data_IF_093088021418
#
_entry.id   IF_093088021418
#
_cell.length_a   1.000
_cell.length_b   1.000
_cell.length_c   1.000
_cell.angle_alpha   90.00
_cell.angle_beta   90.00
_cell.angle_gamma   90.00
#
_symmetry.space_group_name_H-M   'P 1'
#
loop_
_entity.id
_entity.type
_entity.pdbx_description
1 polymer ?
#
# COMPACT_ATOMS: atom_id res chain seq x y z
N UNK A 1 29.04 -17.78 4.35
CA UNK A 1 29.73 -17.16 4.29
C UNK A 1 30.06 -16.20 5.82
N UNK A 2 31.02 -15.43 5.59
CA UNK A 2 31.51 -14.42 6.54
C UNK A 2 30.66 -13.47 6.58
N UNK A 3 30.53 -12.44 7.48
CA UNK A 3 30.03 -11.22 7.66
C UNK A 3 31.31 -10.29 6.44
N UNK A 4 32.60 -10.31 6.53
CA UNK A 4 33.34 -9.65 5.52
C UNK A 4 33.49 -10.03 3.78
N UNK A 5 32.93 -11.24 3.58
CA UNK A 5 32.24 -11.63 2.64
C UNK A 5 31.07 -11.14 1.95
N UNK A 6 29.89 -11.41 2.74
CA UNK A 6 28.73 -11.33 2.75
C UNK A 6 28.80 -9.79 2.62
N UNK A 7 29.51 -8.73 3.38
CA UNK A 7 29.50 -7.06 2.84
C UNK A 7 30.28 -6.83 1.79
N UNK A 8 31.50 -6.85 1.45
CA UNK A 8 31.69 -7.51 -0.12
C UNK A 8 30.99 -7.72 -1.72
N UNK A 9 30.29 -8.36 -0.87
CA UNK A 9 29.67 -9.02 -2.36
C UNK A 9 28.67 -8.12 -2.00
N UNK A 10 27.97 -7.58 -1.12
CA UNK A 10 27.41 -6.09 -1.23
C UNK A 10 27.51 -5.03 -1.96
N UNK A 11 28.56 -4.89 -1.48
CA UNK A 11 29.15 -3.57 -1.81
C UNK A 11 29.41 -3.76 -3.59
N UNK A 12 29.92 -4.80 -3.71
CA UNK A 12 30.38 -5.37 -5.32
C UNK A 12 29.35 -5.03 -6.50
N UNK A 13 28.54 -5.45 -5.92
CA UNK A 13 26.71 -5.55 -6.24
C UNK A 13 26.34 -4.06 -6.56
N UNK A 14 26.48 -3.13 -5.46
CA UNK A 14 25.95 -2.06 -5.73
C UNK A 14 26.78 -1.03 -6.11
N UNK A 15 28.30 -0.89 -6.31
CA UNK A 15 28.84 -0.33 -6.87
C UNK A 15 28.82 -0.34 -8.16
N UNK A 16 28.63 1.09 -8.92
CA UNK A 16 28.23 0.87 -10.56
C UNK A 16 26.87 0.96 -10.74
N UNK A 17 26.06 0.82 -9.80
CA UNK A 17 24.27 0.64 -10.11
C UNK A 17 23.66 1.83 -9.39
N UNK A 18 24.55 2.58 -7.72
CA UNK A 18 24.24 3.34 -7.45
C UNK A 18 25.30 4.48 -6.91
N UNK A 19 24.90 5.48 -6.64
CA UNK A 19 26.01 6.66 -6.17
C UNK A 19 26.82 6.19 -5.09
N UNK A 20 28.42 6.24 -5.32
CA UNK A 20 29.52 5.69 -4.28
C UNK A 20 28.83 6.00 -2.88
N UNK A 21 28.31 7.34 -2.43
CA UNK A 21 28.01 7.93 -1.40
C UNK A 21 26.92 6.77 -0.84
N UNK A 22 25.91 6.61 -1.60
CA UNK A 22 24.35 5.39 -0.86
C UNK A 22 25.59 4.30 -0.96
N UNK A 23 26.44 3.71 -1.73
CA UNK A 23 27.07 2.17 -1.12
C UNK A 23 27.45 2.29 -0.18
N UNK A 24 28.02 3.17 0.45
CA UNK A 24 29.08 3.58 1.49
C UNK A 24 27.88 3.09 2.89
N UNK A 25 26.70 4.16 2.87
CA UNK A 25 25.57 4.01 3.30
C UNK A 25 25.06 2.94 4.13
N UNK A 26 24.95 2.45 2.63
CA UNK A 26 24.18 0.65 2.81
C UNK A 26 25.45 -0.03 3.55
N UNK A 27 26.88 -0.07 3.05
CA UNK A 27 27.57 -1.04 3.69
C UNK A 27 28.04 -0.66 5.35
N UNK A 28 27.53 -0.12 5.52
CA UNK A 28 27.82 0.57 7.09
C UNK A 28 26.38 0.35 7.71
N UNK A 29 25.73 0.63 7.43
CA UNK A 29 24.62 -0.11 8.02
C UNK A 29 23.97 -1.25 8.29
N UNK A 30 24.09 -2.01 7.25
CA UNK A 30 24.70 -3.63 7.59
C UNK A 30 25.69 -4.34 8.15
N UNK A 31 26.76 -3.72 8.09
CA UNK A 31 27.81 -4.01 9.40
C UNK A 31 27.38 -3.86 10.41
N UNK A 32 26.77 -2.23 10.85
CA UNK A 32 26.53 -2.32 12.07
C UNK A 32 25.37 -3.31 12.35
N UNK A 33 24.58 -3.43 12.07
CA UNK A 33 23.45 -4.50 12.19
C UNK A 33 23.76 -5.78 12.33
N UNK A 34 25.26 -6.72 11.37
CA UNK A 34 25.39 -7.84 12.28
C UNK A 34 26.07 -7.67 13.22
N UNK A 35 27.23 -6.28 12.95
CA UNK A 35 28.11 -6.62 14.46
C UNK A 35 27.07 -5.99 15.30
N UNK A 36 26.19 -5.29 15.99
CA UNK A 36 24.80 -5.00 16.86
C UNK A 36 24.40 -6.96 17.46
N UNK A 37 23.77 -7.38 16.48
CA UNK A 37 23.71 -9.28 16.58
C UNK A 37 24.10 -10.23 17.18
N UNK A 38 25.46 -9.61 16.61
CA UNK A 38 26.81 -10.47 17.27
C UNK A 38 26.81 -10.13 18.66
N UNK A 39 27.22 -9.17 19.04
CA UNK A 39 27.00 -8.72 20.39
C UNK A 39 26.20 -8.86 21.35
N UNK A 40 24.96 -9.19 20.76
CA UNK A 40 23.89 -9.31 21.70
C UNK A 40 23.96 -10.96 21.71
N UNK A 41 24.93 -11.69 21.82
CA UNK A 41 25.34 -13.14 21.16
C UNK A 41 24.71 -14.07 20.50
N UNK A 42 24.38 -13.27 19.33
CA UNK A 42 23.45 -14.42 18.36
C UNK A 42 25.35 -14.34 17.28
N UNK A 43 24.73 -16.15 16.78
CA UNK A 43 26.36 -16.46 15.88
C UNK A 43 26.23 -15.88 14.35
N UNK A 44 27.46 -15.36 14.13
CA UNK A 44 27.19 -14.50 13.12
C UNK A 44 26.72 -15.44 11.66
N UNK A 45 26.51 -16.78 11.30
CA UNK A 45 25.96 -17.53 10.54
C UNK A 45 24.11 -17.22 10.37
N UNK A 46 24.19 -17.52 12.02
CA UNK A 46 22.53 -17.26 12.00
C UNK A 46 21.93 -16.06 11.56
N UNK A 47 22.68 -15.26 12.06
CA UNK A 47 22.45 -13.74 11.44
C UNK A 47 22.47 -13.29 10.11
N UNK A 48 23.55 -13.62 9.44
CA UNK A 48 23.82 -13.97 7.79
C UNK A 48 22.54 -14.72 7.46
N UNK A 49 22.15 -15.81 7.69
CA UNK A 49 21.20 -16.73 7.50
C UNK A 49 19.40 -15.60 7.44
N UNK A 50 19.25 -15.23 8.29
CA UNK A 50 17.93 -14.33 8.33
C UNK A 50 18.04 -13.30 7.45
N UNK A 51 19.42 -12.45 7.34
CA UNK A 51 19.27 -11.33 6.48
C UNK A 51 19.44 -12.05 4.91
N UNK A 52 19.70 -13.23 4.66
CA UNK A 52 19.33 -13.54 3.45
C UNK A 52 20.58 -13.61 2.55
N UNK A 53 20.33 -13.69 1.18
CA UNK A 53 21.20 -13.46 0.07
C UNK A 53 21.61 -12.06 0.29
N UNK A 54 23.08 -11.52 -0.36
CA UNK A 54 23.34 -9.86 -0.81
C UNK A 54 22.64 -9.62 -2.03
N UNK A 55 22.73 -10.25 -2.88
CA UNK A 55 22.41 -10.04 -4.25
C UNK A 55 21.10 -9.79 -4.38
N UNK A 56 20.16 -10.08 -3.42
CA UNK A 56 18.52 -9.77 -3.27
C UNK A 56 18.37 -8.36 -2.59
N UNK A 57 19.44 -8.16 -1.92
CA UNK A 57 19.54 -7.37 -0.78
C UNK A 57 19.82 -5.75 -2.23
N UNK A 58 20.54 -6.00 -2.63
CA UNK A 58 21.20 -5.07 -3.76
C UNK A 58 20.31 -4.97 -4.52
N UNK A 59 19.86 -5.87 -5.17
CA UNK A 59 18.51 -5.83 -6.28
C UNK A 59 17.72 -4.65 -6.04
N UNK A 60 17.08 -5.15 -4.25
CA UNK A 60 15.87 -4.26 -3.88
C UNK A 60 16.67 -2.50 -3.40
N UNK A 61 17.64 -2.50 -3.58
CA UNK A 61 18.41 -1.23 -3.12
C UNK A 61 18.39 -0.52 -4.46
N UNK A 62 19.05 -0.97 -5.86
CA UNK A 62 18.87 -0.51 -7.25
C UNK A 62 17.30 -0.76 -7.55
N UNK A 63 16.91 -1.16 -7.34
CA UNK A 63 15.05 -0.81 -7.71
C UNK A 63 14.62 0.17 -6.82
N UNK A 64 14.97 0.76 -5.65
CA UNK A 64 14.56 1.58 -4.64
C UNK A 64 15.50 3.19 -5.61
N UNK A 65 16.63 3.10 -5.67
CA UNK A 65 17.28 4.15 -5.95
C UNK A 65 18.39 3.53 -7.42
N UNK A 66 17.72 3.84 -8.34
CA UNK A 66 18.39 3.60 -9.40
C UNK A 66 19.79 4.42 -9.61
N UNK A 67 20.02 4.84 -8.73
CA UNK A 67 21.51 5.67 -9.43
C UNK A 67 21.12 6.54 -10.66
N UNK A 68 21.76 7.94 -10.44
CA UNK A 68 21.52 8.84 -11.72
C UNK A 68 22.52 8.18 -12.52
N UNK A 69 23.79 7.01 -12.70
CA UNK A 69 24.67 6.38 -13.20
C UNK A 69 24.25 5.82 -14.10
N UNK A 70 23.22 5.80 -15.20
CA UNK A 70 22.99 4.98 -16.25
C UNK A 70 23.85 5.12 -16.94
N UNK A 71 25.25 4.61 -16.78
CA UNK A 71 26.09 4.24 -18.09
C UNK A 71 26.02 2.68 -18.63
N UNK A 72 25.24 2.24 -19.28
CA UNK A 72 24.98 1.18 -20.18
C UNK A 72 25.64 -0.12 -19.92
N UNK A 73 24.74 -0.68 -19.37
CA UNK A 73 24.64 -2.18 -19.16
C UNK A 73 23.31 -1.83 -19.76
N UNK A 74 23.75 -2.67 -21.16
CA UNK A 74 22.75 -3.40 -22.16
C UNK A 74 22.23 -4.88 -20.81
N UNK A 75 21.10 -4.60 -20.49
CA UNK A 75 20.23 -5.79 -20.45
C UNK A 75 19.03 -5.28 -21.08
N UNK A 76 19.20 -6.31 -22.13
CA UNK A 76 18.09 -6.03 -23.41
C UNK A 76 16.45 -6.31 -23.06
N UNK A 77 16.05 -5.23 -22.45
CA UNK A 77 14.45 -4.93 -22.13
C UNK A 77 14.32 -4.77 -23.58
N UNK A 78 14.03 -5.57 -24.29
CA UNK A 78 12.57 -5.82 -25.48
C UNK A 78 11.47 -4.82 -25.16
N UNK A 79 11.42 -3.31 -25.68
CA UNK A 79 10.68 -3.05 -25.73
C UNK A 79 8.99 -2.97 -26.55
N UNK A 80 8.47 -3.80 -26.47
CA UNK A 80 7.63 -3.72 -27.20
C UNK A 80 6.54 -2.72 -26.44
N UNK A 81 6.17 -1.56 -27.23
CA UNK A 81 5.46 -0.28 -26.97
C UNK A 81 4.39 -0.53 -26.84
N UNK A 82 4.12 0.92 -25.80
CA UNK A 82 2.07 1.25 -25.85
C UNK A 82 1.66 0.21 -25.05
N UNK A 83 1.74 0.16 -23.66
CA UNK A 83 0.47 0.80 -22.87
C UNK A 83 1.05 1.65 -21.69
N UNK A 84 0.18 2.69 -21.67
CA UNK A 84 0.43 3.81 -20.65
C UNK A 84 -0.36 3.07 -19.24
N UNK A 85 0.22 2.06 -19.03
CA UNK A 85 0.32 1.22 -17.86
C UNK A 85 0.00 2.08 -16.63
N UNK A 86 -0.82 3.07 -16.18
CA UNK A 86 -1.03 3.27 -14.94
C UNK A 86 -0.59 2.01 -14.22
N UNK A 87 0.72 2.21 -12.87
CA UNK A 87 1.37 1.25 -12.50
C UNK A 87 0.01 1.09 -11.42
N UNK A 88 -0.63 -0.15 -11.75
CA UNK A 88 -1.61 -0.62 -10.97
C UNK A 88 -0.53 -1.41 -9.44
N UNK A 89 -0.33 -0.72 -8.58
CA UNK A 89 0.23 -1.33 -7.47
C UNK A 89 -0.84 -2.38 -7.47
N UNK A 90 -0.32 -3.70 -7.34
CA UNK A 90 -0.95 -5.05 -6.85
C UNK A 90 -1.40 -4.48 -5.46
N UNK A 91 -2.86 -3.41 -5.88
CA UNK A 91 -3.39 -3.15 -4.59
C UNK A 91 -3.95 -4.43 -3.71
N UNK A 92 -3.18 -4.53 -2.27
CA UNK A 92 -3.48 -6.02 -1.70
C UNK A 92 -5.52 -6.02 -1.35
N UNK A 93 -5.52 -7.36 -1.61
CA UNK A 93 -6.95 -7.56 -2.18
C UNK A 93 -7.50 -7.22 -0.82
N UNK A 94 -7.50 -6.73 0.47
CA UNK A 94 -7.97 -6.32 1.45
C UNK A 94 -8.17 -4.97 1.09
N UNK A 95 -8.07 -3.94 0.62
CA UNK A 95 -8.25 -3.27 -0.35
C UNK A 95 -9.81 -3.00 -1.09
N UNK A 96 -9.45 -4.34 -1.91
CA UNK A 96 -11.18 -4.46 -2.52
C UNK A 96 -11.82 -4.57 -1.45
N UNK A 97 -12.08 -5.24 0.06
CA UNK A 97 -13.01 -5.62 0.57
C UNK A 97 -13.31 -4.19 1.52
N UNK A 98 -12.47 -2.92 1.62
CA UNK A 98 -12.82 -2.03 2.35
C UNK A 98 -13.96 -0.98 1.18
N UNK A 99 -13.46 -1.30 0.20
CA UNK A 99 -13.80 -0.21 -0.98
C UNK A 99 -14.99 -0.67 -1.28
N UNK A 100 -15.78 -2.50 -0.91
CA UNK A 100 -16.97 -2.78 -1.22
C UNK A 100 -17.97 -2.47 0.53
N UNK A 101 -16.88 -2.48 0.93
CA UNK A 101 -17.92 -2.20 2.54
C UNK A 101 -18.52 -0.61 2.40
N UNK A 102 -17.15 0.00 2.08
CA UNK A 102 -17.72 1.79 1.81
C UNK A 102 -18.93 1.98 1.09
N UNK A 103 -19.10 1.46 0.05
CA UNK A 103 -20.13 1.10 -1.30
C UNK A 103 -21.30 0.67 -0.60
N UNK A 104 -21.47 0.37 0.56
CA UNK A 104 -22.58 -0.65 0.95
C UNK A 104 -23.02 0.51 1.59
N UNK A 105 -22.08 0.87 2.88
CA UNK A 105 -21.91 1.88 3.62
C UNK A 105 -23.38 3.37 3.34
N UNK A 106 -22.32 3.75 2.03
CA UNK A 106 -22.61 4.88 1.06
C UNK A 106 -24.24 4.66 0.86
N UNK A 107 -24.63 3.52 0.08
CA UNK A 107 -25.93 3.50 -0.53
C UNK A 107 -26.51 2.87 1.18
N UNK A 108 -26.19 2.63 1.97
CA UNK A 108 -27.35 2.73 3.25
C UNK A 108 -27.45 4.15 3.87
N UNK A 109 -26.25 4.71 3.75
CA UNK A 109 -26.61 6.13 4.06
C UNK A 109 -27.48 7.30 3.37
N UNK A 110 -27.60 7.03 1.92
CA UNK A 110 -27.98 7.85 0.88
C UNK A 110 -29.49 7.11 1.05
N UNK A 111 -30.02 5.87 1.73
CA UNK A 111 -31.22 5.44 1.70
C UNK A 111 -31.86 6.06 3.15
N UNK A 112 -30.78 6.07 4.21
CA UNK A 112 -31.57 6.96 5.62
C UNK A 112 -31.55 8.03 5.12
N UNK A 113 -30.83 9.38 4.53
CA UNK A 113 -30.86 10.38 4.00
C UNK A 113 -32.09 10.40 3.31
N UNK A 114 -32.57 9.82 2.52
CA UNK A 114 -33.87 9.36 1.19
C UNK A 114 -35.00 9.62 2.42
N UNK A 115 -35.16 8.94 3.02
CA UNK A 115 -36.39 8.16 4.25
C UNK A 115 -36.76 9.80 5.01
N UNK A 116 -35.47 10.38 5.62
CA UNK A 116 -35.36 11.34 6.72
C UNK A 116 -35.71 12.99 5.56
N UNK A 117 -35.63 13.36 3.85
CA UNK A 117 -36.43 13.82 3.49
C UNK A 117 -37.38 13.82 2.98
N UNK A 118 -38.21 12.07 2.69
CA UNK A 118 -39.29 11.80 2.99
C UNK A 118 -40.01 12.12 3.84
N UNK A 119 -39.71 12.47 5.16
CA UNK A 119 -40.26 12.67 6.32
C UNK A 119 -41.18 14.01 6.07
N UNK A 120 -40.73 15.47 5.45
CA UNK A 120 -41.84 16.27 5.48
C UNK A 120 -42.90 16.05 4.54
N UNK A 121 -42.71 15.78 3.95
CA UNK A 121 -43.62 15.18 2.12
C UNK A 121 -44.71 14.07 3.09
N UNK A 122 -44.24 13.29 3.89
CA UNK A 122 -45.29 11.97 4.36
C UNK A 122 -46.03 12.51 5.68
N UNK A 123 -45.64 13.43 6.26
CA UNK A 123 -46.29 14.60 7.34
C UNK A 123 -47.02 15.26 6.58
N UNK A 124 -46.71 15.97 5.30
CA UNK A 124 -48.11 16.48 5.09
C UNK A 124 -48.89 16.24 4.28
N UNK A 125 -49.00 14.83 3.67
CA UNK A 125 -50.06 14.25 3.19
C UNK A 125 -50.64 13.23 4.17
N UNK A 126 -50.23 12.94 5.73
CA UNK A 126 -50.57 12.18 7.04
C UNK A 126 -51.57 13.65 7.30
N UNK A 127 -51.18 14.83 7.41
CA UNK A 127 -52.20 15.73 7.76
C UNK A 127 -53.11 15.86 7.09
N UNK A 128 -53.19 15.99 5.46
CA UNK A 128 -54.48 16.32 5.49
C UNK A 128 -55.65 14.87 5.27
N UNK A 129 -54.99 13.63 5.52
CA UNK A 129 -55.63 12.47 5.91
C UNK A 129 -56.42 12.60 6.81
N UNK A 130 -56.00 13.05 7.55
CA UNK A 130 -56.08 13.82 9.12
C UNK A 130 -57.47 14.36 9.16
N UNK A 131 -57.40 15.29 8.57
CA UNK A 131 -58.45 16.68 8.37
C UNK A 131 -59.06 16.59 7.57
N UNK A 132 -59.51 15.52 6.37
CA UNK A 132 -60.50 14.68 5.83
C UNK A 132 -61.05 13.61 7.12
N UNK A 133 -60.54 12.81 7.62
CA UNK A 133 -61.50 12.15 8.48
C UNK A 133 -61.89 12.93 9.37
N UNK A 134 -61.45 13.79 10.17
CA UNK A 134 -61.30 15.03 11.07
C UNK A 134 -63.03 15.42 10.42
N UNK A 135 -62.82 15.79 9.71
CA UNK A 135 -64.20 16.70 8.87
C UNK A 135 -65.16 15.44 8.06
N UNK A 136 -65.06 14.76 7.96
CA UNK A 136 -65.98 13.46 7.59
C UNK A 136 -66.07 12.55 8.58
N UNK A 137 -65.85 12.59 9.73
CA UNK A 137 -66.43 11.77 10.63
C UNK A 137 -67.37 12.81 11.44
N UNK A 138 -67.27 14.12 11.57
CA UNK A 138 -68.16 14.50 12.42
C UNK A 138 -69.63 14.41 12.26
N UNK A 139 -70.06 13.67 10.83
CA UNK A 139 -71.24 13.34 10.26
C UNK A 139 -72.36 12.22 10.53
N UNK A 140 -71.93 12.05 11.75
CA UNK A 140 -72.51 10.70 12.11
C UNK A 140 -72.82 10.92 13.22
N UNK A 141 -74.07 11.31 13.79
CA UNK A 141 -75.04 11.29 15.08
C UNK A 141 -76.27 11.12 14.81
#
# INVERSE_FOLDING_TARGET
>A
MTKQDFLNELRSLLTGEIEQKAVEEHIRYYEEYISARIRQGEAEEEVLRQLGNPRLIARTIVDADPGETTDARAVEKEYTSSNESIRICKAPSWLAVILVVLAVVSVLLLLILFIWWLAPVILTVWLVIVLIKFLGGAGRK
#
